data_IF_533255556332
#
_entry.id   IF_533255556332
#
_cell.length_a   1.000
_cell.length_b   1.000
_cell.length_c   1.000
_cell.angle_alpha   90.00
_cell.angle_beta   90.00
_cell.angle_gamma   90.00
#
_symmetry.space_group_name_H-M   'P 1'
#
loop_
_entity.id
_entity.type
_entity.pdbx_description
1 polymer ?
#
# COMPACT_ATOMS: atom_id res chain seq x y z
N UNK A 1 -22.00 67.73 -24.68
CA UNK A 1 -22.90 66.59 -24.82
C UNK A 1 -22.16 65.57 -25.64
N UNK A 2 -21.65 64.60 -25.20
CA UNK A 2 -19.96 63.84 -25.48
C UNK A 2 -20.75 62.39 -24.85
N UNK A 3 -21.34 61.37 -26.68
CA UNK A 3 -21.61 60.11 -25.59
C UNK A 3 -20.47 59.51 -26.03
N UNK A 4 -20.65 58.59 -24.65
CA UNK A 4 -19.68 57.42 -24.73
C UNK A 4 -20.81 55.53 -25.26
N UNK A 5 -20.05 55.39 -25.89
CA UNK A 5 -20.27 54.25 -26.30
C UNK A 5 -20.25 52.62 -25.48
N UNK A 6 -21.73 51.90 -25.01
CA UNK A 6 -21.50 51.05 -24.57
C UNK A 6 -20.21 49.78 -25.30
N UNK A 7 -19.61 49.74 -24.87
CA UNK A 7 -18.70 48.29 -24.88
C UNK A 7 -19.36 46.93 -24.49
N UNK A 8 -20.10 46.76 -25.27
CA UNK A 8 -20.89 44.83 -24.73
C UNK A 8 -19.88 44.18 -24.54
N UNK A 9 -19.20 43.80 -23.84
CA UNK A 9 -18.47 42.09 -23.41
C UNK A 9 -19.48 41.14 -23.81
N UNK A 10 -19.08 40.20 -24.83
CA UNK A 10 -19.93 39.23 -25.25
C UNK A 10 -18.83 38.15 -24.18
N UNK A 11 -19.55 37.40 -23.29
CA UNK A 11 -19.06 36.64 -22.48
C UNK A 11 -19.11 35.09 -23.16
N UNK A 12 -18.37 34.72 -23.89
CA UNK A 12 -18.20 33.25 -24.93
C UNK A 12 -17.91 32.31 -23.79
N UNK A 13 -18.95 31.82 -23.15
CA UNK A 13 -19.38 30.17 -22.71
C UNK A 13 -18.85 29.60 -23.78
N UNK A 14 -17.51 28.83 -23.94
CA UNK A 14 -17.08 27.60 -24.42
C UNK A 14 -17.47 26.50 -24.21
N UNK A 15 -18.67 26.07 -24.02
CA UNK A 15 -18.84 24.44 -24.44
C UNK A 15 -18.06 24.10 -24.92
N UNK A 16 -17.12 23.47 -24.30
CA UNK A 16 -16.01 22.35 -24.34
C UNK A 16 -17.19 20.51 -24.35
N UNK A 17 -17.73 20.56 -25.70
CA UNK A 17 -17.42 19.32 -26.15
C UNK A 17 -16.69 18.20 -26.35
N UNK A 18 -16.62 17.11 -24.94
CA UNK A 18 -16.00 16.39 -24.92
C UNK A 18 -15.99 15.40 -26.49
N UNK A 19 -15.39 15.30 -27.30
CA UNK A 19 -15.43 14.23 -28.59
C UNK A 19 -14.56 13.23 -28.53
N UNK A 20 -15.41 11.86 -29.12
CA UNK A 20 -14.67 10.59 -29.22
C UNK A 20 -13.64 10.30 -29.70
N UNK A 21 -12.28 10.09 -28.96
CA UNK A 21 -11.15 10.07 -30.24
C UNK A 21 -11.41 8.81 -30.96
N UNK A 22 -10.89 8.91 -32.60
CA UNK A 22 -11.26 8.10 -33.42
C UNK A 22 -10.05 7.58 -33.25
N UNK A 23 -10.83 5.83 -33.62
CA UNK A 23 -9.98 4.83 -32.94
C UNK A 23 -8.80 4.27 -33.71
N UNK A 24 -7.74 4.22 -33.06
CA UNK A 24 -6.21 3.79 -34.05
C UNK A 24 -6.45 3.44 -35.44
N UNK A 25 -5.43 3.38 -36.16
CA UNK A 25 -6.16 2.60 -37.87
C UNK A 25 -5.57 1.58 -37.94
N UNK A 26 -5.97 0.06 -38.19
CA UNK A 26 -5.41 -1.14 -38.32
C UNK A 26 -4.28 -1.13 -38.73
N UNK A 27 -4.05 -2.60 -38.06
CA UNK A 27 -1.89 -2.93 -37.94
C UNK A 27 -1.85 -3.31 -39.55
N UNK A 28 -0.75 -2.70 -40.04
CA UNK A 28 -0.51 -3.18 -41.12
C UNK A 28 -0.40 -4.44 -41.51
N UNK A 29 -1.39 -5.27 -42.52
CA UNK A 29 -1.29 -7.01 -43.05
C UNK A 29 0.27 -7.61 -42.51
N UNK A 30 1.23 -7.00 -42.34
CA UNK A 30 2.85 -7.93 -42.91
C UNK A 30 3.81 -7.16 -42.03
N UNK A 31 3.03 -6.39 -40.91
CA UNK A 31 3.32 -5.96 -39.32
C UNK A 31 3.89 -6.93 -38.97
N UNK A 32 5.29 -7.32 -38.94
CA UNK A 32 6.37 -7.87 -37.76
C UNK A 32 6.14 -7.87 -36.67
N UNK A 33 5.72 -9.06 -35.43
CA UNK A 33 5.47 -8.65 -34.26
C UNK A 33 6.26 -9.53 -33.74
N UNK A 34 6.62 -9.41 -32.62
CA UNK A 34 7.28 -10.17 -31.51
C UNK A 34 6.30 -10.77 -30.71
N UNK A 35 6.57 -12.11 -30.06
CA UNK A 35 5.40 -12.67 -28.81
C UNK A 35 6.62 -13.07 -28.25
N UNK A 36 5.53 -13.12 -26.52
CA UNK A 36 5.77 -13.83 -25.52
C UNK A 36 4.63 -14.81 -25.16
N UNK A 37 4.53 -16.33 -25.69
CA UNK A 37 3.22 -16.78 -24.92
C UNK A 37 3.95 -17.72 -23.40
N UNK A 38 2.21 -17.76 -23.17
CA UNK A 38 2.63 -18.57 -21.88
C UNK A 38 1.57 -19.77 -21.75
N UNK A 39 1.61 -21.04 -21.68
CA UNK A 39 0.86 -21.69 -21.23
C UNK A 39 0.92 -22.15 -19.81
N UNK A 40 -0.46 -22.49 -19.17
CA UNK A 40 -0.60 -22.36 -17.77
C UNK A 40 -2.01 -23.80 -17.88
N UNK A 41 -1.70 -25.12 -17.41
CA UNK A 41 -1.52 -26.38 -16.92
C UNK A 41 -3.08 -26.33 -16.16
N UNK A 42 -4.10 -26.93 -16.76
CA UNK A 42 -5.21 -26.57 -15.59
C UNK A 42 -5.06 -28.55 -14.94
N UNK A 43 -4.72 -29.41 -15.40
CA UNK A 43 -4.44 -30.62 -15.42
C UNK A 43 -3.09 -30.62 -15.16
N UNK A 44 -3.27 -32.21 -13.89
CA UNK A 44 -1.57 -32.39 -13.92
C UNK A 44 -1.22 -33.18 -15.59
N UNK A 45 -0.23 -32.78 -15.77
CA UNK A 45 0.83 -32.62 -17.33
C UNK A 45 2.19 -33.25 -16.94
N UNK A 46 2.44 -34.36 -17.26
CA UNK A 46 4.00 -35.30 -17.16
C UNK A 46 4.71 -34.30 -17.72
N UNK A 47 4.34 -34.56 -19.38
CA UNK A 47 5.61 -34.18 -20.38
C UNK A 47 5.41 -32.59 -20.59
N UNK A 48 5.77 -31.81 -20.32
CA UNK A 48 5.92 -30.82 -21.03
C UNK A 48 5.90 -30.03 -22.51
N UNK A 49 6.07 -30.96 -23.06
CA UNK A 49 6.40 -31.19 -24.81
C UNK A 49 4.38 -31.46 -25.37
N UNK A 50 3.12 -31.72 -24.53
CA UNK A 50 2.31 -32.36 -24.42
C UNK A 50 1.25 -30.80 -24.19
N UNK A 51 2.08 -29.74 -23.50
CA UNK A 51 1.14 -28.38 -23.12
C UNK A 51 0.45 -28.04 -24.41
N UNK A 52 1.51 -28.03 -25.42
CA UNK A 52 0.97 -26.90 -27.21
C UNK A 52 -0.14 -28.04 -27.60
N UNK A 53 -0.26 -29.04 -27.55
CA UNK A 53 -1.58 -29.61 -28.11
C UNK A 53 -2.63 -30.10 -27.24
N UNK A 54 -2.78 -29.85 -26.18
CA UNK A 54 -4.05 -29.54 -25.32
C UNK A 54 -5.42 -28.59 -25.75
N UNK A 55 -6.07 -28.73 -25.62
CA UNK A 55 -7.53 -27.76 -25.47
C UNK A 55 -7.46 -26.64 -24.96
N UNK A 56 -7.91 -25.57 -24.93
CA UNK A 56 -7.85 -23.97 -24.43
C UNK A 56 -8.52 -24.40 -22.75
N UNK A 57 -9.13 -25.82 -22.77
CA UNK A 57 -9.99 -25.73 -21.70
C UNK A 57 -9.03 -26.88 -20.44
N UNK A 58 -8.26 -27.34 -20.84
CA UNK A 58 -6.61 -28.11 -20.27
C UNK A 58 -6.26 -27.52 -19.89
N UNK A 59 -5.62 -26.65 -20.93
CA UNK A 59 -4.43 -25.75 -21.15
C UNK A 59 -4.53 -24.13 -21.69
N UNK A 60 -4.47 -23.17 -20.48
CA UNK A 60 -4.45 -22.16 -21.15
C UNK A 60 -3.60 -21.20 -21.73
N UNK A 61 -3.62 -20.53 -22.71
CA UNK A 61 -2.83 -20.11 -23.80
C UNK A 61 -2.75 -18.44 -23.09
N UNK A 62 -2.13 -17.60 -23.15
CA UNK A 62 -2.09 -16.26 -23.26
C UNK A 62 -1.04 -15.92 -24.37
N UNK A 63 -1.00 -14.74 -25.08
CA UNK A 63 0.32 -14.66 -26.00
C UNK A 63 -0.23 -12.73 -25.72
N UNK A 64 1.00 -12.33 -25.11
CA UNK A 64 1.24 -11.30 -25.59
C UNK A 64 2.46 -10.89 -26.85
N UNK A 65 1.91 -9.83 -27.14
CA UNK A 65 2.51 -9.33 -28.83
C UNK A 65 3.17 -8.05 -28.47
N UNK A 66 4.53 -7.52 -28.80
CA UNK A 66 5.09 -7.01 -28.48
C UNK A 66 5.77 -5.77 -29.64
N UNK A 67 5.84 -4.63 -29.85
CA UNK A 67 6.89 -3.41 -30.63
C UNK A 67 7.84 -3.75 -31.05
N UNK A 68 8.47 -3.16 -31.70
CA UNK A 68 9.93 -3.47 -32.02
C UNK A 68 10.36 -2.84 -31.03
N UNK A 69 10.01 -2.43 -29.88
CA UNK A 69 10.58 -1.60 -28.72
C UNK A 69 10.41 -2.44 -27.46
N UNK A 70 10.44 -3.47 -27.75
CA UNK A 70 9.88 -4.55 -26.49
C UNK A 70 8.74 -3.97 -26.04
N UNK A 71 7.70 -3.25 -26.36
CA UNK A 71 6.37 -2.59 -25.15
C UNK A 71 5.45 -3.58 -25.81
N UNK A 72 4.06 -3.77 -24.94
CA UNK A 72 3.30 -4.96 -25.01
C UNK A 72 1.78 -4.02 -26.33
N UNK A 73 1.68 -4.10 -27.44
CA UNK A 73 0.70 -3.58 -28.04
C UNK A 73 -0.56 -4.79 -28.05
N UNK A 74 -0.56 -5.82 -27.70
CA UNK A 74 -1.93 -6.74 -27.94
C UNK A 74 -1.53 -7.67 -26.74
N UNK A 75 -2.36 -8.21 -26.00
CA UNK A 75 -2.95 -9.72 -25.33
C UNK A 75 -4.24 -10.49 -25.81
N UNK A 76 -3.85 -11.38 -25.98
CA UNK A 76 -4.68 -12.67 -26.52
C UNK A 76 -4.56 -13.26 -25.95
N UNK A 77 -5.92 -13.66 -24.97
CA UNK A 77 -6.08 -15.35 -24.50
C UNK A 77 -6.82 -15.87 -25.06
N UNK A 78 -6.08 -17.02 -25.46
CA UNK A 78 -7.06 -18.22 -26.75
C UNK A 78 -8.29 -18.72 -25.90
N UNK A 79 -9.74 -18.04 -26.66
CA UNK A 79 -10.84 -19.04 -26.39
C UNK A 79 -11.24 -18.98 -24.42
N UNK A 80 -10.61 -17.90 -24.00
CA UNK A 80 -11.16 -17.55 -23.11
C UNK A 80 -12.51 -16.89 -22.24
N UNK A 81 -13.65 -16.44 -23.24
CA UNK A 81 -14.61 -16.56 -23.51
C UNK A 81 -15.92 -17.39 -22.89
N UNK A 82 -17.07 -17.31 -22.64
CA UNK A 82 -17.81 -18.17 -22.26
C UNK A 82 -18.43 -18.85 -23.56
N UNK A 83 -17.86 -18.18 -24.67
CA UNK A 83 -18.58 -19.00 -26.27
C UNK A 83 -17.35 -19.30 -26.81
N UNK A 84 -16.46 -19.56 -25.99
CA UNK A 84 -14.70 -20.17 -26.39
C UNK A 84 -13.95 -18.97 -27.67
N UNK A 85 -14.28 -17.89 -27.24
CA UNK A 85 -13.66 -16.90 -28.23
C UNK A 85 -12.26 -16.55 -27.71
N UNK A 86 -11.46 -15.76 -28.22
CA UNK A 86 -10.41 -15.09 -28.01
C UNK A 86 -10.85 -13.63 -27.04
N UNK A 87 -10.16 -13.79 -26.11
CA UNK A 87 -10.44 -12.39 -25.42
C UNK A 87 -9.02 -11.29 -25.58
N UNK A 88 -9.15 -10.24 -25.72
CA UNK A 88 -8.27 -9.55 -26.51
C UNK A 88 -8.06 -8.29 -25.87
N UNK A 89 -6.80 -7.65 -25.28
CA UNK A 89 -6.48 -6.27 -24.92
C UNK A 89 -6.21 -5.63 -25.55
N UNK A 90 -6.63 -4.74 -26.16
CA UNK A 90 -4.87 -3.99 -27.26
C UNK A 90 -4.55 -2.55 -26.22
N UNK A 91 -3.24 -1.98 -26.63
CA UNK A 91 -2.43 -1.15 -26.03
C UNK A 91 -2.24 -0.27 -27.24
N UNK A 92 -2.54 1.45 -26.72
CA UNK A 92 -1.79 2.34 -27.95
C UNK A 92 -1.47 3.16 -26.78
N UNK A 93 0.22 3.55 -27.57
CA UNK A 93 0.94 4.56 -26.97
C UNK A 93 1.08 5.97 -27.62
N UNK A 94 1.28 7.05 -27.15
CA UNK A 94 1.52 8.35 -27.26
C UNK A 94 2.59 8.38 -28.23
N UNK A 95 2.98 9.30 -28.41
CA UNK A 95 5.04 9.33 -29.57
C UNK A 95 5.88 9.54 -28.13
N UNK A 96 5.59 9.91 -26.89
CA UNK A 96 6.05 9.40 -25.94
C UNK A 96 6.42 7.91 -25.38
N UNK A 97 5.65 6.96 -25.51
CA UNK A 97 5.66 5.79 -25.24
C UNK A 97 4.62 5.72 -24.20
N UNK A 98 3.59 6.58 -24.13
CA UNK A 98 2.91 6.43 -22.61
C UNK A 98 1.79 5.92 -23.12
N UNK A 99 0.94 4.93 -22.38
CA UNK A 99 -0.23 4.75 -22.48
C UNK A 99 -1.31 5.74 -21.97
N UNK A 100 -1.89 6.39 -22.85
CA UNK A 100 -2.92 7.76 -22.67
C UNK A 100 -4.35 7.26 -22.53
N UNK A 101 -4.78 6.02 -23.13
CA UNK A 101 -6.12 5.23 -23.29
C UNK A 101 -5.63 3.63 -23.45
N UNK A 102 -6.42 3.66 -21.70
CA UNK A 102 -6.92 2.11 -21.73
C UNK A 102 -8.37 1.47 -21.86
N UNK A 103 -8.14 1.02 -23.02
CA UNK A 103 -9.08 0.10 -23.48
C UNK A 103 -9.94 -0.92 -22.97
N UNK A 104 -11.33 -0.73 -22.84
CA UNK A 104 -11.83 -2.29 -22.41
C UNK A 104 -11.15 -3.23 -23.02
N UNK A 105 -10.91 -4.71 -22.28
CA UNK A 105 -11.25 -5.73 -22.81
C UNK A 105 -12.08 -6.20 -23.98
N UNK A 106 -12.34 -6.87 -25.06
CA UNK A 106 -12.81 -7.62 -25.85
C UNK A 106 -13.09 -9.02 -25.94
N UNK A 107 -14.32 -9.33 -26.54
CA UNK A 107 -14.12 -10.88 -27.24
C UNK A 107 -14.47 -10.96 -28.86
N UNK A 108 -13.25 -11.39 -29.01
CA UNK A 108 -12.64 -11.29 -30.68
C UNK A 108 -14.17 -12.39 -31.44
N UNK A 109 -13.93 -11.93 -32.74
CA UNK A 109 -14.69 -12.98 -33.46
C UNK A 109 -14.07 -14.12 -33.57
N UNK A 110 -13.03 -14.28 -33.71
CA UNK A 110 -11.39 -15.29 -33.86
C UNK A 110 -11.71 -16.34 -32.41
N UNK A 111 -10.65 -17.45 -32.84
CA UNK A 111 -10.56 -18.42 -31.83
C UNK A 111 -9.21 -19.21 -31.98
N UNK A 112 -8.31 -18.11 -33.19
CA UNK A 112 -7.15 -19.29 -33.13
C UNK A 112 -6.04 -17.76 -32.64
N UNK A 113 -6.37 -17.32 -31.93
CA UNK A 113 -5.36 -17.28 -30.39
C UNK A 113 -4.34 -16.71 -31.07
N UNK A 114 -4.32 -16.00 -31.80
CA UNK A 114 -3.32 -14.89 -32.73
C UNK A 114 -3.83 -13.87 -32.69
N UNK A 115 -2.25 -13.15 -33.12
CA UNK A 115 -2.61 -11.20 -33.52
C UNK A 115 -4.00 -11.13 -34.40
N UNK A 116 -4.46 -9.65 -34.00
CA UNK A 116 -5.58 -9.50 -34.45
C UNK A 116 -5.06 -7.95 -35.09
N UNK A 117 -5.17 -8.13 -36.24
CA UNK A 117 -5.22 -6.59 -37.37
C UNK A 117 -6.06 -5.43 -37.08
N UNK A 118 -7.10 -5.46 -36.55
CA UNK A 118 -7.97 -4.55 -36.42
C UNK A 118 -8.69 -4.55 -34.81
N UNK A 119 -7.71 -4.75 -34.24
CA UNK A 119 -8.66 -4.90 -32.25
C UNK A 119 -9.64 -3.88 -32.07
N UNK A 120 -8.58 -2.45 -31.92
CA UNK A 120 -9.32 -1.04 -31.81
C UNK A 120 -11.52 -0.85 -32.52
N UNK A 121 -10.92 -1.36 -33.54
CA UNK A 121 -12.23 -1.60 -34.54
C UNK A 121 -13.20 -2.46 -33.84
N UNK A 122 -12.84 -4.03 -33.44
CA UNK A 122 -13.40 -4.75 -33.42
C UNK A 122 -13.88 -4.83 -32.00
N UNK A 123 -12.99 -3.90 -30.64
CA UNK A 123 -13.51 -3.73 -29.75
C UNK A 123 -14.68 -2.68 -29.49
N UNK A 124 -14.49 -1.62 -30.75
CA UNK A 124 -15.46 -0.37 -30.77
C UNK A 124 -16.91 -1.33 -30.89
N UNK A 125 -16.74 -2.33 -31.92
CA UNK A 125 -18.37 -3.29 -32.67
C UNK A 125 -18.61 -3.73 -31.37
N UNK A 126 -17.71 -4.88 -30.48
CA UNK A 126 -18.44 -5.18 -29.68
C UNK A 126 -19.45 -4.83 -28.65
N UNK A 127 -18.17 -3.16 -27.71
CA UNK A 127 -18.08 -2.93 -26.87
C UNK A 127 -19.62 -1.77 -27.15
N UNK A 128 -19.84 -1.44 -28.65
CA UNK A 128 -21.68 -1.14 -29.22
C UNK A 128 -22.41 -2.18 -28.90
N UNK A 129 -22.11 -3.44 -29.14
CA UNK A 129 -23.25 -4.50 -29.05
C UNK A 129 -23.17 -4.42 -27.54
N UNK A 130 -22.85 -4.49 -26.77
CA UNK A 130 -23.05 -4.94 -25.39
C UNK A 130 -23.55 -4.10 -24.64
N UNK A 131 -22.81 -2.64 -24.22
CA UNK A 131 -23.17 -1.19 -23.76
C UNK A 131 -23.96 -0.27 -24.53
N UNK A 132 -24.92 -0.45 -25.32
CA UNK A 132 -25.88 0.54 -25.79
C UNK A 132 -25.98 1.56 -25.08
N UNK A 133 -25.83 2.95 -26.06
CA UNK A 133 -25.85 4.00 -25.64
C UNK A 133 -24.78 4.62 -25.01
N UNK A 134 -23.70 3.59 -24.48
CA UNK A 134 -22.37 4.42 -24.38
C UNK A 134 -21.43 4.87 -26.13
N UNK A 135 -20.65 5.23 -25.60
CA UNK A 135 -20.00 6.35 -26.67
C UNK A 135 -18.42 6.04 -26.75
N UNK A 136 -17.59 6.31 -25.31
CA UNK A 136 -16.60 6.19 -24.49
C UNK A 136 -16.30 4.23 -24.01
N UNK A 137 -15.36 3.65 -24.18
CA UNK A 137 -15.19 2.23 -24.53
C UNK A 137 -13.84 2.69 -23.95
N UNK A 138 -13.39 3.51 -23.27
CA UNK A 138 -11.81 3.48 -22.91
C UNK A 138 -11.77 4.34 -21.24
N UNK A 139 -10.70 3.92 -20.54
CA UNK A 139 -10.00 5.37 -19.36
C UNK A 139 -9.26 6.06 -20.28
N UNK A 140 -9.12 7.48 -19.49
CA UNK A 140 -7.83 7.97 -20.79
C UNK A 140 -7.15 8.97 -19.14
N UNK A 141 -5.69 8.53 -19.18
CA UNK A 141 -4.74 9.51 -18.74
C UNK A 141 -4.20 10.32 -19.49
N UNK A 142 -4.71 11.88 -18.83
CA UNK A 142 -4.02 12.73 -18.94
C UNK A 142 -2.72 12.97 -18.41
N UNK A 143 -1.86 13.05 -18.79
CA UNK A 143 -0.25 13.40 -18.13
C UNK A 143 -0.30 15.26 -18.24
N UNK A 144 0.33 15.95 -17.63
CA UNK A 144 1.19 16.80 -18.03
C UNK A 144 2.01 17.15 -18.65
N UNK A 145 2.16 18.43 -19.27
CA UNK A 145 2.91 18.87 -20.44
C UNK A 145 4.22 18.81 -19.95
N UNK A 146 4.85 18.20 -19.30
CA UNK A 146 6.07 17.97 -18.58
C UNK A 146 7.17 16.75 -18.98
N UNK A 147 8.35 16.83 -19.13
CA UNK A 147 8.85 15.62 -19.39
C UNK A 147 9.59 14.41 -18.19
N UNK A 148 8.72 15.16 -16.71
CA UNK A 148 8.32 14.12 -15.66
C UNK A 148 7.28 12.84 -15.76
N UNK A 149 6.44 13.51 -17.34
CA UNK A 149 5.73 12.08 -17.06
C UNK A 149 5.02 11.37 -15.79
N UNK A 150 4.38 12.71 -15.51
CA UNK A 150 3.17 12.81 -13.87
C UNK A 150 1.70 12.70 -14.81
N UNK A 151 0.86 11.82 -13.94
CA UNK A 151 -0.72 11.87 -14.28
C UNK A 151 -1.34 13.20 -13.90
N UNK A 152 -1.93 14.20 -14.19
CA UNK A 152 -2.81 15.22 -13.35
C UNK A 152 -4.22 14.77 -13.88
N UNK A 153 -4.24 13.77 -15.11
CA UNK A 153 -6.12 13.48 -14.59
C UNK A 153 -6.18 11.70 -15.22
N UNK A 154 -6.82 11.45 -14.46
CA UNK A 154 -6.85 10.13 -14.67
C UNK A 154 -8.62 9.58 -14.69
N UNK A 155 -9.25 9.38 -15.79
CA UNK A 155 -10.66 8.91 -16.18
C UNK A 155 -10.90 7.35 -16.43
N UNK A 156 -11.97 6.80 -15.66
CA UNK A 156 -12.44 5.37 -16.25
C UNK A 156 -13.30 5.50 -17.20
N UNK A 157 -13.31 4.51 -17.74
CA UNK A 157 -14.32 4.06 -19.41
C UNK A 157 -15.85 4.40 -18.88
N UNK A 158 -16.34 4.70 -19.75
CA UNK A 158 -18.14 5.31 -19.87
C UNK A 158 -18.04 6.45 -20.30
N UNK A 159 -19.46 7.00 -20.80
CA UNK A 159 -19.52 8.28 -20.82
C UNK A 159 -19.73 9.49 -19.69
N UNK A 160 -20.65 8.55 -18.87
CA UNK A 160 -19.98 9.33 -17.31
C UNK A 160 -18.97 9.89 -16.93
N UNK A 161 -17.67 9.26 -17.25
CA UNK A 161 -16.71 9.70 -16.98
C UNK A 161 -15.37 9.90 -17.66
N UNK A 162 -14.96 9.50 -18.88
CA UNK A 162 -14.06 9.81 -19.93
C UNK A 162 -14.58 10.92 -20.55
N UNK A 163 -16.23 10.26 -20.78
CA UNK A 163 -16.81 11.38 -22.16
C UNK A 163 -17.42 12.35 -21.22
N UNK A 164 -17.27 12.63 -20.27
CA UNK A 164 -17.69 13.95 -19.26
C UNK A 164 -16.49 14.78 -18.82
N UNK A 165 -15.62 14.70 -18.31
CA UNK A 165 -14.31 14.79 -18.10
C UNK A 165 -14.37 14.13 -16.36
N UNK A 166 -15.21 13.46 -16.23
CA UNK A 166 -15.39 12.85 -14.97
C UNK A 166 -14.47 12.19 -14.36
N UNK A 167 -12.90 12.26 -13.83
CA UNK A 167 -12.23 11.73 -13.20
C UNK A 167 -11.31 11.84 -11.71
N UNK A 168 -10.12 11.14 -11.45
CA UNK A 168 -9.17 11.68 -10.44
C UNK A 168 -8.38 12.48 -10.90
N UNK A 169 -8.26 14.43 -10.35
CA UNK A 169 -7.33 15.09 -10.80
C UNK A 169 -6.37 15.52 -9.73
N UNK A 170 -4.83 15.20 -10.21
CA UNK A 170 -3.50 15.25 -9.47
C UNK A 170 -3.14 16.57 -9.78
N UNK A 171 -2.72 17.90 -8.48
CA UNK A 171 -1.77 18.70 -9.25
C UNK A 171 -0.27 18.04 -8.01
N UNK A 172 0.83 18.68 -8.64
CA UNK A 172 1.92 18.75 -8.13
C UNK A 172 2.62 20.15 -7.88
N UNK A 173 2.18 20.56 -6.54
CA UNK A 173 2.84 21.77 -6.45
C UNK A 173 4.07 22.09 -5.19
N UNK A 174 4.54 22.97 -4.69
CA UNK A 174 5.44 23.35 -3.75
C UNK A 174 4.87 23.91 -2.70
N UNK A 175 4.73 23.64 -1.59
CA UNK A 175 4.28 24.11 -0.36
C UNK A 175 4.74 25.76 -0.16
N UNK A 176 3.72 26.53 0.24
CA UNK A 176 4.28 27.84 0.69
C UNK A 176 4.33 28.04 2.43
N UNK A 177 5.02 29.07 2.68
CA UNK A 177 5.24 29.22 3.67
C UNK A 177 4.22 28.91 5.11
N UNK A 178 4.54 28.88 6.35
CA UNK A 178 3.42 28.56 7.67
C UNK A 178 2.02 26.97 7.44
N UNK A 179 2.29 26.59 5.96
CA UNK A 179 1.50 25.67 5.83
C UNK A 179 1.64 24.67 6.77
N UNK A 180 2.64 24.27 7.11
CA UNK A 180 2.90 22.71 7.84
C UNK A 180 3.51 22.94 8.84
N UNK A 181 3.53 22.29 10.32
CA UNK A 181 4.14 22.22 11.21
C UNK A 181 5.42 21.23 11.35
N UNK A 182 6.52 22.01 12.22
CA UNK A 182 7.78 20.77 12.33
C UNK A 182 7.33 20.34 13.71
N UNK A 183 8.03 19.15 13.45
CA UNK A 183 7.68 18.45 14.61
C UNK A 183 9.15 17.46 14.83
N UNK A 184 9.27 17.99 15.76
CA UNK A 184 10.98 17.36 16.69
C UNK A 184 10.67 16.07 17.68
N UNK A 185 11.28 15.01 17.54
CA UNK A 185 11.49 14.58 18.53
C UNK A 185 13.22 14.05 19.38
N UNK A 186 13.52 13.92 20.39
CA UNK A 186 14.54 13.46 20.95
C UNK A 186 14.89 11.84 20.36
N UNK A 187 15.94 12.06 20.09
CA UNK A 187 16.51 10.37 19.42
C UNK A 187 16.91 9.47 20.85
N UNK A 188 16.47 8.16 20.34
CA UNK A 188 16.69 7.30 21.77
C UNK A 188 15.33 5.99 21.48
N UNK A 189 15.52 5.37 22.79
CA UNK A 189 15.03 3.85 22.70
C UNK A 189 13.55 3.92 23.45
N UNK A 190 12.96 5.30 23.95
CA UNK A 190 12.11 5.06 24.64
C UNK A 190 10.96 5.88 23.89
N UNK A 191 9.48 5.88 24.71
CA UNK A 191 8.74 6.69 23.95
C UNK A 191 8.78 8.06 24.26
N UNK A 192 8.96 9.19 23.59
CA UNK A 192 9.09 10.13 24.27
C UNK A 192 7.86 11.56 23.28
N UNK A 193 7.46 12.52 23.65
CA UNK A 193 6.62 13.50 23.08
C UNK A 193 7.05 14.14 22.30
N UNK A 194 6.32 14.44 21.30
CA UNK A 194 7.25 15.13 20.09
C UNK A 194 7.04 16.90 20.65
N UNK A 195 7.43 17.59 20.01
CA UNK A 195 7.16 19.13 20.17
C UNK A 195 7.06 19.65 18.95
N UNK A 196 6.22 20.97 18.95
CA UNK A 196 6.49 21.75 17.50
C UNK A 196 6.11 23.11 17.48
N UNK A 197 7.15 23.93 17.51
CA UNK A 197 7.33 25.47 17.62
C UNK A 197 7.79 26.25 16.46
N UNK A 198 7.58 25.66 15.38
CA UNK A 198 8.12 26.34 14.00
C UNK A 198 7.18 25.45 13.04
N UNK A 199 7.38 26.43 11.65
CA UNK A 199 7.18 25.64 10.69
C UNK A 199 7.61 25.71 9.43
N UNK A 200 7.12 25.02 8.24
CA UNK A 200 8.41 24.69 7.20
C UNK A 200 7.68 26.08 6.54
N UNK A 201 9.17 26.27 6.03
CA UNK A 201 9.56 27.58 5.37
C UNK A 201 8.77 27.50 3.64
N UNK A 202 8.56 28.32 2.72
CA UNK A 202 8.51 28.31 1.81
C UNK A 202 9.32 27.50 0.85
N UNK A 203 9.15 26.89 -0.44
CA UNK A 203 9.48 25.86 -0.77
C UNK A 203 10.41 24.84 -0.53
N UNK A 204 9.98 24.42 1.02
CA UNK A 204 10.52 23.08 1.72
C UNK A 204 10.25 22.01 1.50
N UNK A 205 8.51 22.03 0.98
CA UNK A 205 7.82 20.88 0.88
C UNK A 205 7.24 20.62 -0.30
N UNK A 206 7.16 19.34 -1.11
CA UNK A 206 6.43 18.90 -2.06
C UNK A 206 5.19 18.74 -1.66
N UNK A 207 3.99 19.42 -2.06
CA UNK A 207 2.81 19.19 -2.23
C UNK A 207 1.75 18.73 -3.31
N UNK A 208 1.13 17.30 -2.73
CA UNK A 208 0.31 17.13 -3.95
C UNK A 208 -1.16 17.17 -3.72
N UNK A 209 -1.96 17.12 -4.32
CA UNK A 209 -3.42 17.46 -4.02
C UNK A 209 -3.96 16.83 -5.21
N UNK A 210 -4.78 15.76 -4.62
CA UNK A 210 -5.89 14.74 -5.32
C UNK A 210 -7.31 15.22 -4.79
N UNK A 211 -7.89 15.39 -6.17
CA UNK A 211 -9.22 15.28 -6.04
C UNK A 211 -9.85 14.67 -7.12
N UNK A 212 -11.07 13.39 -6.18
CA UNK A 212 -11.43 12.52 -6.20
C UNK A 212 -12.79 12.80 -7.16
N UNK A 213 -13.37 11.95 -8.14
CA UNK A 213 -14.50 11.79 -8.96
C UNK A 213 -15.85 12.22 -8.10
N UNK A 214 -16.07 12.53 -7.01
CA UNK A 214 -16.69 13.34 -5.48
C UNK A 214 -16.84 15.41 -5.44
N UNK A 215 -15.78 15.23 -5.85
CA UNK A 215 -14.54 16.53 -5.74
C UNK A 215 -14.12 16.63 -4.20
N UNK A 216 -14.21 15.43 -3.65
CA UNK A 216 -13.35 15.46 -2.02
C UNK A 216 -11.84 15.93 -2.48
N UNK A 217 -10.88 16.23 -2.01
CA UNK A 217 -9.60 16.82 -1.44
C UNK A 217 -8.85 16.06 -0.98
N UNK A 218 -7.72 15.50 -1.23
CA UNK A 218 -6.25 15.03 -0.27
C UNK A 218 -5.36 15.31 -0.53
N UNK A 219 -4.73 15.96 0.73
CA UNK A 219 -3.24 16.86 0.34
C UNK A 219 -2.52 16.20 0.94
N UNK A 220 -1.25 15.89 0.36
CA UNK A 220 -0.23 15.27 0.60
C UNK A 220 1.36 15.65 0.45
N UNK A 221 1.78 16.18 1.90
CA UNK A 221 2.80 17.04 2.01
C UNK A 221 3.88 15.88 2.17
N UNK A 222 5.11 16.23 1.42
CA UNK A 222 6.09 15.56 1.25
C UNK A 222 7.49 16.15 1.83
N UNK A 223 8.21 15.87 2.41
CA UNK A 223 9.98 16.73 2.53
C UNK A 223 10.85 16.27 1.63
N UNK A 224 11.97 16.75 1.25
CA UNK A 224 12.89 16.13 0.50
C UNK A 224 13.68 15.34 0.13
N UNK A 225 13.05 14.55 1.49
CA UNK A 225 13.71 12.53 1.50
C UNK A 225 12.48 11.71 0.70
N UNK A 226 11.34 12.35 0.47
CA UNK A 226 10.28 11.83 -0.14
C UNK A 226 9.46 11.41 0.59
N UNK A 227 9.50 11.62 2.34
CA UNK A 227 8.53 11.22 3.28
C UNK A 227 7.31 11.93 3.78
N UNK A 228 6.66 11.78 3.83
CA UNK A 228 4.97 12.28 3.90
C UNK A 228 4.98 12.77 5.30
N UNK A 229 5.01 14.16 5.74
CA UNK A 229 4.92 14.47 6.94
C UNK A 229 3.31 15.23 7.70
N UNK A 230 2.50 15.19 6.43
CA UNK A 230 1.20 15.52 6.68
C UNK A 230 0.32 15.15 5.38
N UNK A 231 -1.08 14.25 6.04
CA UNK A 231 -1.47 13.75 5.12
C UNK A 231 -3.08 14.68 5.44
N UNK A 232 -3.58 15.78 4.57
CA UNK A 232 -4.82 16.22 4.79
C UNK A 232 -6.05 15.78 3.76
N UNK A 233 -7.48 15.30 4.99
CA UNK A 233 -8.55 14.91 3.86
C UNK A 233 -9.68 15.74 4.01
N UNK A 234 -10.43 15.98 3.26
CA UNK A 234 -10.97 17.61 3.01
C UNK A 234 -12.69 17.14 4.01
N UNK A 235 -12.78 17.54 5.11
CA UNK A 235 -14.17 17.48 6.05
C UNK A 235 -15.27 18.50 5.34
N UNK A 236 -14.56 20.21 5.51
CA UNK A 236 -16.06 20.92 4.53
C UNK A 236 -15.13 21.39 3.43
N UNK A 237 -16.38 21.63 2.20
CA UNK A 237 -16.46 22.01 1.06
C UNK A 237 -15.99 23.18 0.99
N UNK A 238 -14.61 23.29 -0.02
CA UNK A 238 -14.26 24.84 -0.40
C UNK A 238 -13.01 24.68 0.67
N UNK A 239 -12.64 23.93 1.56
CA UNK A 239 -11.82 24.08 2.77
C UNK A 239 -10.45 25.10 2.58
N UNK A 240 -9.63 25.48 2.54
CA UNK A 240 -8.95 26.68 2.46
C UNK A 240 -7.16 25.69 3.07
N UNK A 241 -6.70 25.44 1.29
CA UNK A 241 -5.58 23.96 1.47
C UNK A 241 -4.48 24.83 2.45
N UNK A 242 -4.49 25.59 2.43
CA UNK A 242 -3.12 26.23 3.55
C UNK A 242 -3.44 25.95 5.12
N UNK A 243 -4.49 26.16 5.20
CA UNK A 243 -5.10 25.92 6.63
C UNK A 243 -5.47 24.50 7.15
N UNK A 244 -5.51 24.23 8.71
CA UNK A 244 -6.09 23.02 9.49
C UNK A 244 -7.73 22.98 9.29
N UNK A 245 -7.97 24.06 9.62
CA UNK A 245 -9.18 24.17 9.31
C UNK A 245 -10.69 23.65 8.23
N UNK A 246 -11.25 22.71 8.49
CA UNK A 246 -12.11 21.96 8.10
C UNK A 246 -11.63 21.00 6.95
N UNK A 247 -10.41 20.73 7.38
CA UNK A 247 -9.66 19.33 7.51
C UNK A 247 -9.13 18.19 8.59
N UNK A 248 -9.15 16.92 7.89
CA UNK A 248 -8.87 15.65 8.89
C UNK A 248 -7.03 15.76 8.55
N UNK A 249 -6.83 15.97 9.61
CA UNK A 249 -4.92 16.40 9.51
C UNK A 249 -4.17 15.20 10.27
N UNK A 250 -3.48 14.26 9.64
CA UNK A 250 -2.66 13.24 10.36
C UNK A 250 -1.28 13.99 10.14
N UNK A 251 -0.66 13.56 11.07
CA UNK A 251 1.31 14.45 10.89
C UNK A 251 1.90 12.68 11.17
N UNK A 252 2.60 12.87 10.37
CA UNK A 252 3.94 11.57 10.59
C UNK A 252 5.29 12.39 10.65
N UNK A 253 5.56 12.22 12.11
CA UNK A 253 6.57 12.60 13.27
C UNK A 253 7.54 11.69 12.90
N UNK A 254 9.04 11.75 12.44
CA UNK A 254 10.34 11.10 12.06
C UNK A 254 11.43 11.44 13.06
N UNK A 255 11.96 10.61 13.03
CA UNK A 255 13.49 10.24 13.60
C UNK A 255 14.68 10.68 13.04
N UNK A 256 15.33 11.22 13.77
CA UNK A 256 17.19 11.31 12.34
C UNK A 256 17.24 10.11 11.57
N UNK A 257 16.84 9.20 12.33
CA UNK A 257 16.63 7.78 11.31
C UNK A 257 15.83 7.37 10.19
N UNK A 258 14.95 9.03 9.82
CA UNK A 258 13.82 8.32 9.19
C UNK A 258 12.72 7.23 9.47
N UNK A 259 12.50 6.91 10.89
CA UNK A 259 11.74 6.12 11.47
C UNK A 259 10.43 6.49 11.82
N UNK A 260 8.88 6.36 11.64
CA UNK A 260 8.29 6.88 12.04
C UNK A 260 7.56 6.63 13.92
N UNK A 261 7.98 7.74 14.46
CA UNK A 261 7.95 7.59 15.58
C UNK A 261 6.90 8.12 16.49
N UNK A 262 6.00 8.70 15.77
CA UNK A 262 4.47 8.85 15.97
C UNK A 262 4.03 9.65 14.77
N UNK A 263 2.67 8.69 15.08
CA UNK A 263 1.21 9.42 14.00
C UNK A 263 0.35 10.20 14.81
N UNK A 264 0.20 11.15 14.37
CA UNK A 264 -0.81 12.20 14.95
C UNK A 264 -2.20 12.43 14.32
N UNK A 265 -2.64 11.28 15.10
CA UNK A 265 -4.06 11.47 13.92
C UNK A 265 -5.40 12.58 13.98
N UNK A 266 -6.38 12.58 13.40
CA UNK A 266 -6.98 14.00 13.22
C UNK A 266 -7.92 14.19 14.05
N UNK A 267 -8.25 13.70 15.12
CA UNK A 267 -8.79 13.90 16.64
C UNK A 267 -7.75 14.35 17.19
N UNK A 268 -6.00 14.11 17.47
CA UNK A 268 -5.62 14.90 18.26
C UNK A 268 -5.02 16.23 17.40
N UNK A 269 -4.78 16.53 16.68
CA UNK A 269 -4.37 17.12 15.69
C UNK A 269 -5.13 18.78 15.75
N UNK A 270 -7.11 17.82 15.73
CA UNK A 270 -8.16 19.25 16.23
C UNK A 270 -7.83 19.67 17.62
N UNK A 271 -7.27 18.53 18.52
CA UNK A 271 -7.34 19.01 20.11
C UNK A 271 -6.33 20.09 20.42
N UNK A 272 -5.43 19.70 19.46
CA UNK A 272 -4.27 20.58 20.33
C UNK A 272 -4.14 21.70 19.18
N UNK A 273 -4.77 22.08 18.38
CA UNK A 273 -5.03 23.24 17.47
C UNK A 273 -4.61 24.31 17.78
N UNK A 274 -4.86 24.80 18.91
CA UNK A 274 -4.79 25.79 20.05
C UNK A 274 -3.34 26.34 19.96
N UNK A 275 -2.41 25.36 20.29
CA UNK A 275 -1.25 25.68 21.26
C UNK A 275 -0.26 24.70 20.72
N UNK A 276 -0.84 23.39 19.84
CA UNK A 276 -0.16 22.80 19.79
C UNK A 276 0.90 22.08 20.42
N UNK A 277 0.77 22.09 21.59
CA UNK A 277 1.33 20.95 22.81
C UNK A 277 0.53 19.56 22.76
N UNK A 278 1.31 18.79 22.71
CA UNK A 278 0.88 17.42 22.79
C UNK A 278 1.44 17.06 24.00
N UNK A 279 -0.26 16.71 24.90
CA UNK A 279 -0.22 15.78 26.49
C UNK A 279 -0.19 14.38 26.41
N UNK A 280 0.70 14.15 27.31
CA UNK A 280 0.41 12.54 27.76
C UNK A 280 -0.45 11.67 27.28
N UNK A 281 -2.04 12.25 27.89
CA UNK A 281 -3.07 11.98 27.77
C UNK A 281 -3.70 11.96 26.41
N UNK A 282 -3.24 13.01 25.59
CA UNK A 282 -4.00 13.13 24.36
C UNK A 282 -3.33 11.92 23.40
N UNK A 283 -1.59 12.24 23.68
CA UNK A 283 -0.71 10.95 23.47
C UNK A 283 -1.67 9.49 23.12
N UNK A 284 -1.42 9.07 24.68
CA UNK A 284 -2.09 8.11 24.25
C UNK A 284 -3.05 7.61 24.48
N UNK A 285 -4.35 8.31 24.17
CA UNK A 285 -5.57 8.01 23.26
C UNK A 285 -5.79 8.15 21.79
N UNK A 286 -5.04 8.99 21.35
CA UNK A 286 -5.30 9.67 20.14
C UNK A 286 -4.14 9.41 19.14
N UNK A 287 -3.12 8.88 19.50
CA UNK A 287 -1.90 9.10 18.62
C UNK A 287 -1.64 7.25 18.98
N UNK A 288 -0.61 7.04 17.67
CA UNK A 288 0.18 5.73 17.39
C UNK A 288 1.28 6.22 17.92
N UNK A 289 2.32 5.69 18.40
CA UNK A 289 3.66 5.82 19.46
C UNK A 289 4.58 4.58 19.10
N UNK A 290 5.67 5.23 18.38
CA UNK A 290 6.80 3.88 18.42
C UNK A 290 7.74 4.02 18.38
N UNK A 291 8.96 3.21 19.43
CA UNK A 291 10.76 3.40 19.72
C UNK A 291 11.04 1.95 19.00
N UNK A 292 12.40 2.74 19.03
CA UNK A 292 13.08 1.66 17.60
C UNK A 292 14.62 1.64 18.62
N UNK A 293 15.23 0.23 18.29
CA UNK A 293 16.48 0.35 18.76
C UNK A 293 17.69 0.64 17.78
N UNK A 294 18.81 0.82 18.40
CA UNK A 294 19.67 0.82 17.26
C UNK A 294 20.09 0.29 15.97
N UNK A 295 19.06 -0.48 15.94
CA UNK A 295 19.20 -1.63 14.44
C UNK A 295 17.82 -1.03 13.60
N UNK A 296 17.29 -0.48 14.39
CA UNK A 296 15.93 0.27 13.11
C UNK A 296 14.99 -0.65 13.56
N UNK A 297 15.03 -2.09 14.53
CA UNK A 297 13.62 -2.75 14.57
C UNK A 297 12.80 -2.01 15.76
N UNK A 298 11.74 -1.94 15.62
CA UNK A 298 10.27 -1.72 16.35
C UNK A 298 10.59 -2.54 17.35
N UNK A 299 10.69 -1.82 18.83
CA UNK A 299 10.74 -2.38 20.30
C UNK A 299 9.49 -2.12 21.03
N UNK A 300 8.96 -0.93 20.79
CA UNK A 300 7.90 -0.53 21.37
C UNK A 300 6.83 -0.01 20.18
N UNK A 301 5.64 -0.39 20.65
CA UNK A 301 4.58 0.24 19.99
C UNK A 301 3.69 0.15 20.54
N UNK A 302 2.92 1.69 20.43
CA UNK A 302 1.51 1.93 21.39
C UNK A 302 0.58 2.38 20.08
N UNK A 303 -0.33 2.15 20.35
CA UNK A 303 -2.06 2.15 19.54
C UNK A 303 -2.90 3.12 20.66
N UNK A 304 -3.63 3.98 20.09
CA UNK A 304 -4.67 5.08 20.48
C UNK A 304 -5.60 3.97 21.26
N UNK A 305 -5.62 4.51 22.96
CA UNK A 305 -6.64 3.94 23.85
C UNK A 305 -5.75 2.47 24.26
N UNK A 306 -4.70 2.10 23.94
CA UNK A 306 -4.03 0.64 24.65
C UNK A 306 -2.95 1.29 24.97
N UNK A 307 -2.11 0.01 26.27
CA UNK A 307 -0.93 -0.22 26.56
C UNK A 307 -0.14 -0.57 25.46
N UNK A 308 1.28 -0.04 26.47
CA UNK A 308 2.27 -0.13 25.07
C UNK A 308 2.38 -1.83 25.02
N UNK A 309 2.95 -2.21 23.52
CA UNK A 309 3.52 -3.35 23.25
C UNK A 309 4.99 -3.87 23.72
N UNK A 310 5.69 -4.23 23.83
CA UNK A 310 6.93 -4.25 23.91
C UNK A 310 7.82 -5.50 23.20
N UNK A 311 8.36 -5.46 22.26
CA UNK A 311 8.97 -6.29 21.32
C UNK A 311 10.42 -6.55 21.28
N UNK A 312 10.80 -8.05 21.59
CA UNK A 312 12.51 -8.51 22.02
C UNK A 312 12.64 -9.36 20.87
N UNK A 313 13.91 -8.85 20.21
CA UNK A 313 14.55 -9.71 19.15
C UNK A 313 15.74 -10.19 19.38
N UNK A 314 15.93 -11.26 18.69
CA UNK A 314 17.34 -12.30 18.82
C UNK A 314 18.45 -11.39 18.37
N UNK A 315 19.77 -11.81 18.17
CA UNK A 315 20.69 -11.75 17.67
C UNK A 315 20.57 -12.29 15.87
N UNK A 316 19.85 -12.59 15.66
CA UNK A 316 19.58 -12.85 13.59
C UNK A 316 18.28 -11.99 13.80
N UNK A 317 17.73 -10.89 13.85
CA UNK A 317 16.71 -9.98 13.70
C UNK A 317 15.20 -10.18 14.12
N UNK A 318 15.25 -11.54 15.00
CA UNK A 318 13.60 -12.18 14.83
C UNK A 318 13.24 -11.66 16.13
N UNK A 319 12.03 -11.44 15.85
CA UNK A 319 10.80 -11.08 17.15
C UNK A 319 10.41 -12.52 18.31
N UNK A 320 10.96 -12.72 19.21
CA UNK A 320 11.68 -14.14 20.05
C UNK A 320 10.76 -13.53 21.31
N UNK A 321 9.96 -12.52 21.78
CA UNK A 321 9.14 -12.24 22.71
C UNK A 321 8.47 -10.59 22.61
N UNK A 322 7.11 -10.52 22.68
CA UNK A 322 6.20 -9.85 22.80
C UNK A 322 5.39 -9.86 24.17
N UNK A 323 4.85 -8.37 24.49
CA UNK A 323 4.13 -8.59 25.75
C UNK A 323 3.47 -6.90 25.84
N UNK A 324 2.26 -7.52 25.36
CA UNK A 324 0.96 -6.34 25.94
C UNK A 324 0.45 -5.62 26.77
N UNK A 325 0.14 -5.18 27.31
CA UNK A 325 -0.43 -4.66 28.76
C UNK A 325 -0.95 -5.57 29.38
N UNK A 326 -2.12 -6.40 28.75
CA UNK A 326 -2.46 -7.56 29.70
C UNK A 326 -1.41 -8.54 30.09
N UNK A 327 -0.88 -8.87 29.52
CA UNK A 327 0.36 -9.88 29.49
C UNK A 327 1.49 -9.60 30.96
N UNK A 328 1.07 -8.39 30.44
CA UNK A 328 2.21 -7.55 31.80
C UNK A 328 1.56 -7.93 33.12
N UNK A 329 0.45 -7.42 33.26
CA UNK A 329 -0.46 -7.35 34.31
C UNK A 329 -0.31 -9.06 34.97
N UNK A 330 -0.67 -9.98 33.91
CA UNK A 330 -0.35 -11.56 34.65
C UNK A 330 1.48 -11.85 35.02
N UNK A 331 2.03 -10.82 34.32
CA UNK A 331 3.83 -10.90 34.23
C UNK A 331 4.25 -12.28 33.13
N UNK A 332 3.54 -12.02 32.02
CA UNK A 332 3.84 -13.07 31.12
C UNK A 332 4.38 -12.80 29.61
N UNK A 333 4.84 -12.83 28.84
CA UNK A 333 5.13 -12.94 27.56
C UNK A 333 5.30 -14.52 26.87
N UNK A 334 4.63 -13.43 25.53
CA UNK A 334 4.55 -14.51 24.32
C UNK A 334 5.81 -14.88 23.67
N UNK A 335 5.86 -16.02 23.48
CA UNK A 335 7.61 -15.96 22.92
C UNK A 335 7.22 -16.56 21.63
N UNK A 336 8.06 -16.60 20.79
CA UNK A 336 8.27 -17.36 19.30
C UNK A 336 9.43 -18.18 19.40
N UNK A 337 9.39 -19.28 18.83
CA UNK A 337 10.70 -20.56 18.74
C UNK A 337 11.12 -21.06 17.36
N UNK A 338 12.02 -20.71 17.00
CA UNK A 338 12.59 -20.25 15.51
C UNK A 338 13.36 -21.66 14.90
N UNK A 339 13.22 -22.45 14.42
CA UNK A 339 14.59 -23.67 14.31
C UNK A 339 15.50 -22.58 13.09
N UNK A 340 16.81 -23.50 12.95
CA UNK A 340 18.22 -23.30 12.60
C UNK A 340 17.83 -22.26 11.42
N UNK A 341 16.61 -22.41 9.81
CA UNK A 341 15.96 -22.17 8.91
C UNK A 341 15.11 -20.60 9.06
N UNK A 342 14.91 -20.17 10.31
CA UNK A 342 14.44 -18.97 10.46
C UNK A 342 12.69 -19.10 10.30
N UNK A 343 12.31 -20.68 10.49
CA UNK A 343 10.80 -20.74 10.65
C UNK A 343 10.21 -20.90 11.67
N UNK A 344 9.15 -20.37 12.23
CA UNK A 344 8.57 -20.39 13.40
C UNK A 344 8.27 -21.75 14.11
N UNK A 345 8.39 -22.41 14.94
CA UNK A 345 8.00 -23.79 14.94
C UNK A 345 7.38 -23.64 16.09
N UNK A 346 7.29 -22.87 17.15
CA UNK A 346 6.74 -23.34 17.87
C UNK A 346 6.20 -21.98 19.18
N UNK A 347 4.95 -21.03 19.60
CA UNK A 347 4.88 -20.30 20.29
C UNK A 347 4.13 -20.74 21.50
N UNK A 348 4.02 -19.67 22.23
CA UNK A 348 3.51 -20.18 24.06
C UNK A 348 3.39 -18.59 24.94
N UNK A 349 3.54 -19.02 26.11
CA UNK A 349 3.15 -18.03 27.20
C UNK A 349 4.45 -18.54 28.15
N UNK A 350 5.09 -17.42 28.06
CA UNK A 350 5.91 -17.69 29.25
C UNK A 350 5.83 -16.74 30.42
N UNK A 351 5.70 -17.42 31.32
CA UNK A 351 5.43 -16.50 32.89
C UNK A 351 7.50 -16.17 33.31
N UNK A 352 7.78 -14.81 33.43
CA UNK A 352 8.72 -14.10 33.83
C UNK A 352 9.22 -14.63 35.31
N UNK A 353 8.99 -15.69 35.74
CA UNK A 353 9.33 -16.05 37.08
C UNK A 353 10.90 -16.53 37.16
N UNK A 354 11.58 -16.57 36.48
CA UNK A 354 12.88 -17.14 36.60
C UNK A 354 14.14 -16.46 36.75
N UNK A 355 13.70 -15.23 36.74
CA UNK A 355 14.80 -13.74 36.84
C UNK A 355 13.69 -12.11 37.26
N UNK A 356 12.70 -12.24 36.77
CA UNK A 356 11.72 -11.11 36.80
C UNK A 356 12.41 -9.96 35.75
N UNK A 357 12.85 -10.35 34.68
CA UNK A 357 13.86 -9.39 33.96
C UNK A 357 12.55 -8.42 33.44
N UNK A 358 13.50 -6.90 33.20
CA UNK A 358 12.89 -5.98 33.13
C UNK A 358 12.80 -6.05 31.04
N UNK A 359 11.77 -5.13 30.35
CA UNK A 359 11.99 -5.17 28.88
C UNK A 359 13.13 -4.93 28.50
N UNK A 360 14.40 -3.93 29.33
CA UNK A 360 15.35 -3.90 29.06
C UNK A 360 16.49 -5.08 28.75
N UNK A 361 16.32 -5.47 30.45
CA UNK A 361 17.07 -7.04 30.17
C UNK A 361 16.85 -8.24 29.11
N UNK A 362 15.41 -8.21 28.98
CA UNK A 362 15.15 -9.18 27.68
C UNK A 362 16.03 -8.49 26.48
N UNK A 363 15.72 -7.41 26.28
CA UNK A 363 15.75 -7.23 25.17
C UNK A 363 17.83 -7.25 25.10
N UNK A 364 18.18 -6.87 26.09
CA UNK A 364 20.38 -7.03 26.06
C UNK A 364 20.45 -8.59 25.85
N UNK A 365 19.44 -9.64 26.48
CA UNK A 365 19.62 -10.96 27.15
C UNK A 365 19.14 -11.51 25.20
N UNK A 366 17.96 -10.96 24.72
CA UNK A 366 17.85 -10.93 23.11
C UNK A 366 18.94 -11.08 22.03
N UNK A 367 19.44 -9.81 22.28
CA UNK A 367 20.69 -9.58 21.18
C UNK A 367 21.93 -10.16 21.08
N UNK A 368 22.43 -10.77 21.89
CA UNK A 368 23.32 -11.77 22.31
C UNK A 368 23.18 -13.03 21.84
N UNK A 369 21.66 -13.42 21.66
CA UNK A 369 21.70 -15.30 21.82
C UNK A 369 20.76 -15.51 20.86
N UNK A 370 20.72 -16.32 19.52
CA UNK A 370 19.69 -17.05 19.04
C UNK A 370 18.67 -17.97 19.23
N UNK A 371 18.80 -18.08 20.58
CA UNK A 371 18.03 -19.25 21.32
C UNK A 371 17.44 -18.51 22.41
N UNK A 372 17.21 -17.51 22.59
CA UNK A 372 17.17 -16.55 23.27
C UNK A 372 15.31 -17.11 23.28
N UNK A 373 14.39 -17.13 23.97
CA UNK A 373 14.11 -16.87 25.67
C UNK A 373 14.90 -18.30 26.46
N UNK A 374 15.07 -19.27 25.63
CA UNK A 374 15.53 -20.68 26.37
C UNK A 374 17.13 -20.60 25.59
N UNK A 375 18.26 -20.59 26.90
CA UNK A 375 19.26 -21.39 27.05
C UNK A 375 19.16 -23.08 26.45
N UNK A 376 19.69 -23.31 25.46
CA UNK A 376 20.36 -24.73 24.95
C UNK A 376 20.64 -24.77 26.47
N UNK A 377 20.39 -25.89 27.41
CA UNK A 377 21.78 -26.01 28.21
C UNK A 377 22.46 -26.66 26.96
N UNK A 378 23.93 -26.90 27.08
CA UNK A 378 24.69 -27.87 26.99
C UNK A 378 24.18 -29.44 27.37
N UNK A 379 23.94 -29.60 25.95
CA UNK A 379 23.43 -31.17 25.90
C UNK A 379 25.08 -31.79 26.68
N UNK A 380 24.48 -32.36 28.11
CA UNK A 380 25.63 -32.99 28.83
C UNK A 380 25.63 -34.18 27.92
N UNK A 381 26.83 -34.22 27.22
CA UNK A 381 27.33 -35.58 26.64
C UNK A 381 27.37 -36.46 27.98
N UNK A 382 26.46 -36.92 27.78
CA UNK A 382 26.76 -38.14 28.64
C UNK A 382 27.89 -39.67 28.09
N UNK A 383 28.45 -39.66 28.27
CA UNK A 383 29.61 -40.46 28.22
C UNK A 383 28.48 -41.67 28.73
N UNK A 384 28.82 -42.76 27.90
CA UNK A 384 28.04 -44.33 27.58
C UNK A 384 28.80 -44.46 29.12
N UNK A 385 27.67 -45.01 30.08
CA UNK A 385 27.60 -45.64 30.78
C UNK A 385 26.89 -45.48 31.54
N UNK A 386 25.69 -46.40 31.27
CA UNK A 386 24.69 -47.44 32.00
C UNK A 386 23.71 -46.57 33.05
N UNK A 387 23.00 -46.00 32.72
CA UNK A 387 22.07 -45.25 33.59
C UNK A 387 20.51 -46.24 33.70
N UNK A 388 20.30 -47.01 34.84
CA UNK A 388 18.59 -47.85 34.87
C UNK A 388 17.87 -46.75 34.70
N UNK A 389 16.73 -47.47 34.57
CA UNK A 389 15.27 -46.88 34.65
C UNK A 389 14.95 -46.47 36.54
N UNK A 390 15.02 -45.28 36.48
CA UNK A 390 13.80 -44.71 37.70
C UNK A 390 14.88 -43.54 37.72
N UNK A 391 13.22 -42.69 38.25
CA UNK A 391 12.95 -41.26 37.93
C UNK A 391 12.85 -40.19 36.68
N UNK A 392 11.71 -40.58 36.35
CA UNK A 392 10.91 -39.39 35.90
C UNK A 392 9.47 -39.09 36.14
N UNK A 393 8.99 -38.55 37.39
CA UNK A 393 7.83 -38.35 37.71
C UNK A 393 7.85 -37.39 39.40
N UNK A 394 7.48 -36.11 38.80
CA UNK A 394 7.13 -34.87 39.69
C UNK A 394 8.02 -33.65 39.09
N UNK A 395 7.04 -32.57 38.66
CA UNK A 395 6.07 -32.03 39.32
C UNK A 395 5.28 -31.42 38.46
N UNK A 396 4.32 -31.77 38.33
CA UNK A 396 2.62 -30.73 38.31
C UNK A 396 1.71 -31.59 39.21
N UNK A 397 1.30 -30.54 39.77
CA UNK A 397 0.48 -30.86 40.79
C UNK A 397 0.08 -29.93 42.21
N UNK A 398 -0.63 -28.87 42.02
CA UNK A 398 -1.64 -28.28 43.03
C UNK A 398 -2.45 -27.06 42.07
N UNK A 399 -3.64 -26.73 42.11
CA UNK A 399 -4.39 -26.82 43.43
C UNK A 399 -5.97 -27.03 42.38
N UNK A 400 -6.86 -27.82 43.08
CA UNK A 400 -8.36 -27.11 42.76
C UNK A 400 -9.04 -28.02 43.87
N UNK A 401 -9.52 -26.71 44.94
CA UNK A 401 -10.39 -27.30 45.99
C UNK A 401 -11.29 -26.59 45.42
N UNK A 402 -12.05 -27.35 46.31
CA UNK A 402 -14.05 -27.01 46.28
C UNK A 402 -14.36 -28.08 45.52
N UNK A 403 -15.11 -28.95 46.51
CA UNK A 403 -16.47 -28.90 47.20
C UNK A 403 -16.17 -29.75 48.24
N UNK A 404 -16.98 -29.94 49.70
CA UNK A 404 -17.50 -30.56 50.64
C UNK A 404 -18.92 -30.59 50.16
N UNK A 405 -19.86 -31.37 50.37
CA UNK A 405 -21.29 -31.99 50.80
C UNK A 405 -21.79 -33.65 50.86
N UNK A 406 -21.42 -33.97 52.09
CA UNK A 406 -22.30 -35.07 52.51
C UNK A 406 -21.26 -36.33 53.27
#
# INVERSE_FOLDING_TARGET
MYRIPACLIFIIYSLHAFTQVTPPSPYPVDMKVNYIRVWEPQIPISDPAQVVNKTAAEVKQTTQYLDGLGRPIQTVAKQQSPLQKDMVTAITYDELGREQYSYLPFVSTGVDGKFKTDPFQQQKAFSQAQYPGETFYYGKTNYEPSPLNRIAKQMAAGNSWSGNDKGIATAYEIAGASEVRIWNIANGNALVLPTSTKFYESGQLFRTVTIDEHNKRTVEYKDKSGQVVLKKTELAANAVITSHTGWLCTYYVYDDYNNVRFVVSPKATEQIAANWQLTTTIANELCFQYAYDGNNRMIIKKVPGAAEVFMVYDNRDRLVMTQDGNLRQQNKWMIMLYDGLNRPVQTGLLLNTFNNKTFTQHQTAGSLSSAYPFALRPRQQHSSGKCSLKHIMMIMRICLQDSAVC
#
